data_IF_410100442701
#
_entry.id   IF_410100442701
#
_cell.length_a   1.000
_cell.length_b   1.000
_cell.length_c   1.000
_cell.angle_alpha   90.00
_cell.angle_beta   90.00
_cell.angle_gamma   90.00
#
_symmetry.space_group_name_H-M   'P 1'
#
loop_
_entity.id
_entity.type
_entity.pdbx_description
1 polymer ?
#
# COMPACT_ATOMS: atom_id res chain seq x y z
N UNK A 1 5.47 11.43 -21.55
CA UNK A 1 5.38 10.59 -21.98
C UNK A 1 7.25 9.76 -22.19
N UNK A 2 7.58 8.86 -20.98
CA UNK A 2 8.43 7.47 -21.51
C UNK A 2 8.12 6.83 -20.23
N UNK A 3 7.34 5.74 -20.28
CA UNK A 3 7.39 4.82 -19.11
C UNK A 3 8.28 3.48 -19.15
N UNK A 4 8.93 3.50 -17.77
CA UNK A 4 9.76 2.18 -17.35
C UNK A 4 8.89 1.19 -17.26
N UNK A 5 9.93 -0.06 -17.84
CA UNK A 5 9.16 -1.18 -18.71
C UNK A 5 9.87 -1.97 -17.22
N UNK A 6 8.85 -2.99 -16.79
CA UNK A 6 8.95 -3.75 -15.71
C UNK A 6 9.66 -5.02 -16.12
N UNK A 7 10.60 -5.73 -15.71
CA UNK A 7 11.59 -6.65 -15.90
C UNK A 7 10.23 -7.86 -15.00
N UNK A 8 9.82 -8.84 -15.99
CA UNK A 8 9.14 -10.15 -15.41
C UNK A 8 10.10 -11.57 -15.74
N UNK A 9 10.85 -12.35 -14.65
CA UNK A 9 11.35 -13.50 -14.70
C UNK A 9 10.45 -14.32 -14.21
N UNK A 10 9.81 -15.02 -14.40
CA UNK A 10 9.49 -16.52 -14.16
C UNK A 10 10.76 -17.69 -13.81
N UNK A 11 10.49 -18.20 -12.98
CA UNK A 11 10.36 -19.68 -12.52
C UNK A 11 9.55 -20.48 -12.08
N UNK A 12 8.92 -21.96 -12.48
CA UNK A 12 7.83 -22.74 -12.35
C UNK A 12 9.03 -23.60 -11.22
N UNK A 13 7.98 -24.23 -10.27
CA UNK A 13 8.80 -25.21 -9.35
C UNK A 13 7.51 -26.30 -9.34
N UNK A 14 6.83 -27.00 -9.88
CA UNK A 14 5.26 -27.87 -9.27
C UNK A 14 6.36 -28.90 -9.02
N UNK A 15 5.49 -29.57 -7.37
CA UNK A 15 5.75 -31.38 -7.28
C UNK A 15 4.63 -31.18 -6.14
N UNK A 16 3.71 -31.66 -6.27
CA UNK A 16 2.80 -33.00 -6.51
C UNK A 16 2.81 -34.08 -4.80
N UNK A 17 1.77 -34.68 -4.56
CA UNK A 17 1.49 -35.45 -4.15
C UNK A 17 1.92 -35.76 -2.81
N UNK A 18 0.73 -36.37 -1.74
CA UNK A 18 0.24 -37.13 -1.34
C UNK A 18 -0.64 -37.92 -0.55
N UNK A 19 -1.64 -37.65 0.23
CA UNK A 19 -2.37 -38.94 1.43
C UNK A 19 -1.91 -39.59 2.48
N UNK A 20 -1.85 -39.32 3.61
CA UNK A 20 -2.71 -40.49 4.65
C UNK A 20 -1.81 -41.63 5.56
N UNK A 21 -2.56 -41.26 6.73
CA UNK A 21 -2.35 -42.41 6.80
C UNK A 21 -1.68 -43.11 8.28
N UNK A 22 -1.97 -43.06 9.26
CA UNK A 22 -1.98 -43.71 10.96
C UNK A 22 -1.07 -43.21 11.93
N UNK A 23 -1.84 -43.11 13.42
CA UNK A 23 -1.53 -43.92 14.82
C UNK A 23 -0.47 -44.96 14.79
N UNK A 24 0.20 -45.18 15.85
CA UNK A 24 -0.13 -44.57 17.59
C UNK A 24 0.71 -44.58 18.67
N UNK A 25 0.46 -44.30 19.49
CA UNK A 25 1.38 -44.58 21.11
C UNK A 25 2.89 -44.72 21.43
N UNK A 26 2.77 -44.13 22.55
CA UNK A 26 3.39 -44.85 23.70
C UNK A 26 3.84 -44.26 24.88
N UNK A 27 3.21 -43.79 25.49
CA UNK A 27 3.17 -43.98 27.09
C UNK A 27 4.43 -43.87 27.73
N UNK A 28 4.38 -43.31 28.95
CA UNK A 28 5.39 -44.13 30.46
C UNK A 28 4.64 -43.70 31.81
N UNK A 29 4.08 -44.33 32.06
CA UNK A 29 4.40 -45.43 33.43
C UNK A 29 4.39 -44.66 34.77
N UNK A 30 4.56 -44.91 35.64
CA UNK A 30 4.28 -45.99 36.55
C UNK A 30 3.43 -45.77 37.91
N UNK A 31 2.13 -46.37 38.14
CA UNK A 31 1.75 -47.54 38.85
C UNK A 31 2.45 -47.42 40.47
N UNK A 32 1.52 -47.82 41.43
CA UNK A 32 1.73 -48.96 41.76
C UNK A 32 0.42 -48.88 43.29
N UNK A 33 -0.10 -49.71 43.96
CA UNK A 33 -0.91 -50.78 43.92
C UNK A 33 -1.65 -51.11 45.10
N UNK A 34 -3.15 -51.45 45.32
CA UNK A 34 -3.82 -52.36 46.16
C UNK A 34 -3.80 -52.20 47.67
N UNK A 35 -5.03 -52.29 47.97
CA UNK A 35 -5.49 -53.66 48.51
C UNK A 35 -6.98 -53.44 48.70
N UNK A 36 -8.04 -54.34 48.43
CA UNK A 36 -9.41 -54.62 49.46
C UNK A 36 -9.66 -54.41 50.45
N UNK A 37 -10.11 -54.16 51.11
CA UNK A 37 -11.55 -54.04 52.25
C UNK A 37 -12.61 -54.18 52.14
N UNK A 38 -14.05 -54.85 52.39
CA UNK A 38 -15.25 -54.73 52.26
C UNK A 38 -15.59 -54.22 53.74
N UNK A 39 -16.55 -53.35 54.29
CA UNK A 39 -17.26 -53.71 54.52
C UNK A 39 -18.26 -52.51 55.64
N UNK A 40 -19.35 -52.81 54.95
CA UNK A 40 -20.83 -52.16 55.26
C UNK A 40 -21.14 -50.49 56.05
N UNK A 41 -21.26 -49.44 55.51
CA UNK A 41 -22.15 -48.43 56.49
C UNK A 41 -22.60 -47.30 55.90
N UNK A 42 -23.77 -47.30 55.43
CA UNK A 42 -24.32 -46.04 55.19
C UNK A 42 -24.94 -45.54 56.33
N UNK A 43 -24.59 -44.25 56.66
CA UNK A 43 -25.34 -43.35 55.51
C UNK A 43 -25.19 -41.66 54.71
N UNK A 44 -26.19 -41.47 54.13
CA UNK A 44 -26.44 -39.62 53.39
C UNK A 44 -25.50 -39.35 52.83
N UNK A 45 -25.96 -39.19 51.52
CA UNK A 45 -25.26 -38.54 50.42
C UNK A 45 -25.59 -36.91 50.64
N UNK A 46 -24.47 -36.01 51.07
CA UNK A 46 -25.00 -34.61 51.16
C UNK A 46 -24.65 -34.46 49.61
N UNK A 47 -25.28 -34.22 48.88
CA UNK A 47 -25.45 -33.44 47.52
C UNK A 47 -25.33 -31.94 47.66
N UNK A 48 -24.02 -31.43 47.64
CA UNK A 48 -23.68 -30.08 47.23
C UNK A 48 -24.41 -29.64 45.74
N UNK A 49 -25.61 -29.77 45.81
CA UNK A 49 -26.33 -29.19 44.80
C UNK A 49 -25.76 -27.65 44.65
N UNK A 50 -24.45 -27.12 44.17
CA UNK A 50 -23.97 -25.94 43.62
C UNK A 50 -25.31 -26.13 42.37
N UNK A 51 -26.45 -24.85 42.76
CA UNK A 51 -27.40 -24.51 41.93
C UNK A 51 -27.12 -23.06 41.34
N UNK A 52 -25.78 -23.59 40.70
CA UNK A 52 -25.55 -21.74 40.12
C UNK A 52 -27.00 -21.09 39.45
N UNK A 53 -27.00 -20.46 39.30
CA UNK A 53 -28.25 -19.65 39.41
C UNK A 53 -28.39 -19.89 37.70
N UNK A 54 -29.34 -19.58 36.53
CA UNK A 54 -29.42 -19.83 35.20
C UNK A 54 -29.17 -18.63 34.91
N UNK A 55 -28.09 -18.46 33.47
CA UNK A 55 -27.46 -17.63 33.22
C UNK A 55 -28.78 -17.07 33.16
N UNK A 56 -28.52 -15.23 33.06
CA UNK A 56 -30.00 -14.45 32.44
C UNK A 56 -29.65 -14.40 30.95
N UNK A 57 -30.84 -14.33 30.40
CA UNK A 57 -31.47 -14.34 29.05
C UNK A 57 -31.33 -13.11 29.18
N UNK A 58 -30.44 -12.80 27.78
CA UNK A 58 -31.06 -11.24 27.28
C UNK A 58 -30.78 -10.84 25.84
N UNK A 59 -31.87 -10.59 25.22
CA UNK A 59 -32.27 -10.62 23.88
C UNK A 59 -32.14 -9.04 23.09
N UNK A 60 -31.14 -9.34 21.95
CA UNK A 60 -31.06 -8.61 21.13
C UNK A 60 -32.16 -7.63 20.38
N UNK A 61 -32.32 -6.63 20.21
CA UNK A 61 -33.48 -5.83 19.78
C UNK A 61 -32.48 -5.21 18.80
N UNK A 62 -33.54 -5.26 17.72
CA UNK A 62 -33.25 -4.22 16.32
C UNK A 62 -33.96 -3.23 16.45
N UNK A 63 -33.43 -2.10 16.80
CA UNK A 63 -34.06 -0.51 16.64
C UNK A 63 -33.46 0.06 15.06
N UNK A 64 -34.02 0.71 14.43
CA UNK A 64 -33.57 1.20 13.09
C UNK A 64 -32.91 0.71 12.56
N UNK A 65 -33.15 -0.61 12.06
CA UNK A 65 -32.03 -1.60 11.40
C UNK A 65 -30.90 -1.79 12.22
N UNK A 66 -30.50 -1.82 13.52
CA UNK A 66 -29.54 -2.11 14.07
C UNK A 66 -29.77 -3.01 15.01
N UNK A 67 -28.85 -4.03 15.31
CA UNK A 67 -29.00 -4.35 16.52
C UNK A 67 -28.83 -3.66 17.66
N UNK A 68 -29.67 -3.93 18.79
CA UNK A 68 -28.82 -3.20 20.43
C UNK A 68 -29.12 -4.04 21.35
N UNK A 69 -28.17 -3.77 21.90
CA UNK A 69 -27.79 -4.97 22.98
C UNK A 69 -27.78 -4.55 24.24
N UNK A 70 -28.80 -5.07 25.50
CA UNK A 70 -28.59 -4.18 26.63
C UNK A 70 -28.40 -4.84 27.31
N UNK A 71 -27.20 -4.65 28.07
CA UNK A 71 -25.90 -5.47 29.01
C UNK A 71 -26.32 -4.86 30.47
N UNK A 72 -26.77 -5.80 31.69
CA UNK A 72 -26.71 -5.11 33.21
C UNK A 72 -24.93 -5.02 33.47
N UNK A 73 -24.24 -4.20 33.37
CA UNK A 73 -22.91 -3.57 33.74
C UNK A 73 -22.53 -3.72 35.09
N UNK A 74 -21.34 -4.50 35.74
CA UNK A 74 -21.10 -5.28 36.89
C UNK A 74 -21.22 -4.40 37.94
N UNK A 75 -20.61 -2.93 37.35
CA UNK A 75 -20.09 -1.58 38.57
C UNK A 75 -21.29 -1.11 38.95
N UNK A 76 -22.35 -0.63 37.97
CA UNK A 76 -23.52 -0.05 38.34
C UNK A 76 -24.75 -0.79 38.32
N UNK A 77 -24.89 -2.27 37.56
CA UNK A 77 -25.82 -2.42 37.90
C UNK A 77 -27.09 -2.21 37.20
N UNK A 78 -27.04 -0.81 35.93
CA UNK A 78 -27.38 -0.37 35.36
C UNK A 78 -27.77 -1.36 33.73
N UNK A 79 -28.50 -0.96 32.77
CA UNK A 79 -28.94 -1.34 31.91
C UNK A 79 -28.07 -0.36 30.49
N UNK A 80 -27.13 -0.97 30.14
CA UNK A 80 -26.02 0.01 29.46
C UNK A 80 -26.63 -0.86 27.24
N UNK A 81 -27.01 0.19 26.76
CA UNK A 81 -27.33 -0.65 25.59
C UNK A 81 -25.81 0.36 24.60
N UNK A 82 -25.60 -1.13 23.92
CA UNK A 82 -24.58 -1.16 22.79
C UNK A 82 -24.91 -1.06 21.64
N UNK A 83 -25.20 -0.59 20.53
CA UNK A 83 -25.03 -0.35 19.36
C UNK A 83 -24.11 -1.25 18.09
N UNK A 84 -25.10 -2.56 18.00
CA UNK A 84 -23.76 -3.30 17.04
C UNK A 84 -23.78 -2.39 15.48
N UNK A 85 -22.70 -3.04 14.66
CA UNK A 85 -22.51 -2.62 13.62
C UNK A 85 -21.31 -3.86 12.52
N UNK A 86 -22.87 -4.65 12.60
CA UNK A 86 -22.78 -6.37 11.91
C UNK A 86 -21.01 -6.01 10.81
N UNK A 87 -20.95 -5.10 10.23
CA UNK A 87 -20.15 -5.34 9.13
C UNK A 87 -18.97 -4.30 9.38
N UNK A 88 -19.21 -3.88 10.16
CA UNK A 88 -17.81 -2.62 10.69
C UNK A 88 -17.12 -3.14 11.88
N UNK A 89 -17.60 -3.76 12.91
CA UNK A 89 -16.91 -4.03 13.91
C UNK A 89 -16.54 -5.77 13.93
N UNK A 90 -15.31 -5.52 14.72
CA UNK A 90 -15.06 -6.63 15.71
C UNK A 90 -15.62 -7.52 16.55
N UNK A 91 -15.33 -8.70 17.31
CA UNK A 91 -15.38 -8.56 18.11
C UNK A 91 -14.88 -8.00 19.42
N UNK A 92 -13.17 -8.30 19.05
CA UNK A 92 -12.56 -7.11 19.88
C UNK A 92 -12.94 -5.81 19.84
N UNK A 93 -13.34 -4.98 18.94
CA UNK A 93 -13.97 -3.63 18.95
C UNK A 93 -14.70 -3.79 20.24
N UNK A 94 -15.98 -4.40 20.14
CA UNK A 94 -17.17 -4.78 20.96
C UNK A 94 -16.95 -5.06 21.95
N UNK A 95 -16.03 -6.00 22.19
CA UNK A 95 -15.18 -6.39 23.62
C UNK A 95 -14.78 -5.21 24.56
N UNK A 96 -13.76 -3.98 23.67
CA UNK A 96 -13.81 -3.27 23.71
C UNK A 96 -14.38 -1.98 24.02
N UNK A 97 -15.26 -1.69 23.58
CA UNK A 97 -16.62 -1.01 23.92
C UNK A 97 -17.17 -0.87 24.86
N UNK A 98 -17.41 -2.56 25.40
CA UNK A 98 -17.99 -3.13 26.88
C UNK A 98 -16.83 -2.45 27.83
N UNK A 99 -15.26 -2.68 27.81
CA UNK A 99 -14.61 -2.36 28.66
C UNK A 99 -14.55 -0.91 28.91
N UNK A 100 -14.17 -0.04 27.39
CA UNK A 100 -14.68 1.54 27.61
C UNK A 100 -15.69 1.98 28.69
N UNK A 101 -16.91 1.31 28.73
CA UNK A 101 -18.20 1.60 28.69
C UNK A 101 -17.88 1.52 30.78
N UNK A 102 -17.48 0.62 31.16
CA UNK A 102 -17.49 -0.05 32.70
C UNK A 102 -15.66 -0.47 32.52
N UNK A 103 -14.72 0.12 33.28
CA UNK A 103 -13.48 0.17 33.76
C UNK A 103 -13.86 -1.21 34.52
N UNK A 104 -14.56 -1.66 35.34
CA UNK A 104 -14.98 -2.58 36.45
C UNK A 104 -15.05 -3.84 35.23
N UNK A 105 -14.96 -3.86 34.80
CA UNK A 105 -14.91 -5.37 33.75
C UNK A 105 -13.25 -5.70 33.15
N UNK A 106 -12.71 -6.87 34.05
CA UNK A 106 -12.14 -6.80 33.75
C UNK A 106 -11.49 -8.34 32.92
N UNK A 107 -12.77 -8.95 32.98
CA UNK A 107 -12.37 -10.37 31.81
C UNK A 107 -13.44 -10.04 31.24
N UNK A 108 -13.56 -9.97 29.90
CA UNK A 108 -14.65 -10.05 28.79
C UNK A 108 -14.54 -11.11 27.51
N UNK A 109 -15.43 -11.87 27.43
CA UNK A 109 -15.14 -12.86 26.19
C UNK A 109 -16.21 -13.22 25.28
N UNK A 110 -16.45 -13.45 24.17
CA UNK A 110 -17.39 -14.31 23.30
C UNK A 110 -17.05 -15.79 23.77
N UNK A 111 -18.58 -16.47 23.57
CA UNK A 111 -18.01 -17.88 23.93
C UNK A 111 -19.42 -18.73 22.30
N UNK A 112 -19.31 -19.00 22.14
CA UNK A 112 -20.25 -20.15 21.55
C UNK A 112 -21.45 -20.73 22.52
N UNK A 113 -21.72 -21.21 21.80
CA UNK A 113 -23.03 -22.53 22.50
C UNK A 113 -22.48 -23.54 23.02
N UNK A 114 -21.38 -23.68 22.65
CA UNK A 114 -20.65 -25.17 22.79
C UNK A 114 -19.47 -24.84 24.40
N UNK A 115 -19.60 -23.29 24.53
CA UNK A 115 -19.04 -22.84 25.42
C UNK A 115 -17.35 -22.45 25.05
N UNK A 116 -16.56 -22.81 23.22
CA UNK A 116 -15.67 -22.67 22.97
C UNK A 116 -15.23 -20.70 22.87
N UNK A 117 -14.81 -20.44 23.42
CA UNK A 117 -14.18 -18.71 22.79
C UNK A 117 -14.72 -18.56 21.17
N UNK A 118 -14.69 -17.66 20.61
CA UNK A 118 -14.92 -16.82 19.37
C UNK A 118 -13.45 -16.39 19.40
N UNK A 119 -13.11 -16.35 18.03
CA UNK A 119 -11.71 -15.83 17.55
C UNK A 119 -11.80 -14.34 17.79
N UNK A 120 -10.68 -13.14 17.93
CA UNK A 120 -11.10 -11.67 18.37
C UNK A 120 -11.71 -11.01 16.71
N UNK A 121 -10.96 -11.69 16.06
CA UNK A 121 -10.89 -10.86 14.86
C UNK A 121 -12.47 -11.41 13.80
N UNK A 122 -13.35 -11.82 14.42
CA UNK A 122 -14.45 -12.40 13.85
C UNK A 122 -15.20 -10.86 13.87
N UNK A 123 -16.05 -10.88 12.41
CA UNK A 123 -17.17 -9.81 12.43
C UNK A 123 -18.49 -10.25 13.38
N UNK A 124 -18.47 -9.46 14.20
CA UNK A 124 -20.13 -9.18 14.74
C UNK A 124 -21.24 -9.92 14.15
N UNK A 125 -21.31 -9.48 12.51
CA UNK A 125 -22.41 -10.00 11.93
C UNK A 125 -22.18 -11.58 12.07
N UNK A 126 -21.18 -12.68 11.98
CA UNK A 126 -21.20 -13.91 12.09
C UNK A 126 -21.63 -14.24 13.44
N UNK A 127 -21.23 -13.48 14.59
CA UNK A 127 -21.88 -14.02 15.64
C UNK A 127 -23.32 -13.73 16.19
N UNK A 128 -23.95 -12.82 15.23
CA UNK A 128 -25.44 -12.63 15.59
C UNK A 128 -26.16 -13.70 14.31
N UNK A 129 -25.57 -14.50 13.95
CA UNK A 129 -26.35 -15.56 13.00
C UNK A 129 -26.40 -16.78 13.97
N UNK A 130 -25.91 -16.68 15.28
CA UNK A 130 -26.37 -18.18 15.85
C UNK A 130 -26.45 -17.25 17.41
N UNK A 131 -27.06 -18.09 18.20
CA UNK A 131 -27.04 -17.79 19.76
C UNK A 131 -25.97 -17.58 20.16
N UNK A 132 -25.70 -16.69 21.10
CA UNK A 132 -24.09 -17.04 21.55
C UNK A 132 -23.79 -17.02 23.48
N UNK A 133 -22.94 -16.92 24.16
CA UNK A 133 -22.64 -16.59 25.19
C UNK A 133 -21.66 -15.79 25.40
N UNK A 134 -21.77 -14.68 26.14
CA UNK A 134 -20.92 -13.46 26.53
C UNK A 134 -20.62 -13.75 28.37
N UNK A 135 -19.39 -13.82 28.45
CA UNK A 135 -18.30 -13.91 29.82
C UNK A 135 -18.41 -12.67 30.42
N UNK A 136 -18.91 -12.10 31.29
CA UNK A 136 -18.29 -10.54 31.97
C UNK A 136 -17.92 -11.12 33.34
N UNK A 137 -16.61 -10.91 33.68
CA UNK A 137 -15.57 -11.18 34.75
C UNK A 137 -16.82 -12.58 35.19
N UNK A 138 -17.17 -12.78 36.17
CA UNK A 138 -17.68 -13.96 36.54
C UNK A 138 -19.30 -14.20 36.04
N UNK A 139 -19.67 -13.83 35.70
CA UNK A 139 -21.45 -13.93 34.58
C UNK A 139 -21.40 -14.17 33.53
N UNK A 140 -21.91 -15.26 32.96
CA UNK A 140 -22.10 -15.96 31.87
C UNK A 140 -23.57 -15.20 31.37
N UNK A 141 -23.92 -14.44 30.36
CA UNK A 141 -24.64 -13.88 29.58
C UNK A 141 -25.07 -15.02 28.71
N UNK A 142 -26.22 -15.49 28.63
CA UNK A 142 -26.95 -16.01 27.25
C UNK A 142 -27.87 -15.15 26.25
N UNK A 143 -27.34 -14.93 25.04
CA UNK A 143 -27.78 -13.71 24.17
C UNK A 143 -28.18 -14.70 23.55
N UNK A 144 -29.79 -14.27 23.14
CA UNK A 144 -30.50 -14.71 22.04
C UNK A 144 -30.82 -13.91 20.68
N UNK A 145 -29.74 -14.65 19.61
CA UNK A 145 -30.08 -13.63 18.30
C UNK A 145 -31.56 -13.81 17.76
N UNK A 146 -32.61 -12.48 17.19
CA UNK A 146 -33.22 -13.01 16.64
C UNK A 146 -33.00 -13.46 15.06
N UNK A 147 -32.59 -14.84 14.53
CA UNK A 147 -32.09 -14.92 13.00
C UNK A 147 -32.71 -14.31 12.19
N UNK A 148 -32.07 -13.93 11.36
CA UNK A 148 -32.21 -13.36 9.54
C UNK A 148 -33.74 -13.52 9.24
N UNK A 149 -34.77 -13.06 9.30
CA UNK A 149 -35.95 -12.57 8.69
C UNK A 149 -36.12 -12.39 7.90
N UNK A 150 -37.19 -13.50 6.81
CA UNK A 150 -37.13 -13.53 5.49
C UNK A 150 -36.60 -12.73 4.39
N UNK A 151 -36.14 -13.00 3.93
CA UNK A 151 -35.09 -12.84 2.25
C UNK A 151 -36.32 -11.74 1.77
N UNK A 152 -37.47 -12.23 1.88
CA UNK A 152 -38.00 -11.24 0.71
C UNK A 152 -38.73 -9.23 0.98
N UNK A 153 -38.50 -9.34 2.45
CA UNK A 153 -38.94 -7.84 3.08
C UNK A 153 -37.43 -7.18 2.65
N UNK A 154 -36.34 -7.78 2.71
CA UNK A 154 -35.43 -7.15 2.53
C UNK A 154 -34.66 -6.91 0.88
N UNK A 155 -35.28 -7.30 0.15
CA UNK A 155 -35.15 -6.65 -1.36
C UNK A 155 -35.38 -4.95 -1.69
N UNK A 156 -36.72 -4.82 -0.85
CA UNK A 156 -36.96 -3.79 -1.08
C UNK A 156 -36.58 -2.56 -0.40
N UNK A 157 -36.22 -2.96 1.17
CA UNK A 157 -35.85 -1.96 2.08
C UNK A 157 -33.79 -1.94 1.61
N UNK A 158 -33.51 -2.39 0.97
CA UNK A 158 -32.40 -2.38 0.24
C UNK A 158 -32.25 -1.56 -0.66
N UNK A 159 -33.45 -1.26 -1.85
CA UNK A 159 -33.39 -0.51 -2.82
C UNK A 159 -33.86 0.58 -2.45
N UNK A 160 -34.53 1.62 -1.56
CA UNK A 160 -34.57 2.06 -0.60
C UNK A 160 -33.24 2.77 0.22
N UNK A 161 -32.52 2.00 0.73
CA UNK A 161 -31.23 1.97 1.31
C UNK A 161 -30.25 2.82 0.29
N UNK A 162 -30.09 2.36 -0.97
CA UNK A 162 -29.82 2.59 -2.22
C UNK A 162 -29.90 3.88 -2.55
N UNK A 163 -31.62 4.28 -2.81
CA UNK A 163 -31.90 5.63 -3.27
C UNK A 163 -31.37 6.39 -2.72
N UNK A 164 -31.56 6.40 -1.03
CA UNK A 164 -30.48 7.41 -0.18
C UNK A 164 -29.62 7.35 -0.07
N UNK A 165 -28.79 6.18 -0.17
CA UNK A 165 -27.41 6.15 -0.36
C UNK A 165 -26.68 7.45 -1.41
N UNK A 166 -27.58 7.12 -2.29
CA UNK A 166 -27.26 7.83 -3.90
C UNK A 166 -27.52 9.27 -3.63
N UNK A 167 -28.58 9.65 -2.93
CA UNK A 167 -29.32 11.35 -2.61
C UNK A 167 -28.10 11.65 -1.61
N UNK A 168 -28.21 10.66 -0.61
CA UNK A 168 -26.87 11.35 0.54
C UNK A 168 -25.47 11.56 -0.27
N UNK A 169 -24.92 10.80 -0.91
CA UNK A 169 -24.04 10.63 -2.07
C UNK A 169 -24.14 12.13 -2.93
N UNK A 170 -25.38 12.30 -3.67
CA UNK A 170 -25.31 13.32 -4.78
C UNK A 170 -25.41 15.06 -3.82
N UNK A 171 -25.82 15.17 -2.75
CA UNK A 171 -26.06 15.87 -1.65
C UNK A 171 -24.35 16.23 -1.52
N UNK A 172 -23.52 15.56 -0.67
CA UNK A 172 -22.28 15.47 -0.15
C UNK A 172 -21.34 15.50 -1.51
N UNK A 173 -21.38 15.17 -1.90
CA UNK A 173 -20.50 14.78 -3.56
C UNK A 173 -19.57 16.85 -3.73
N UNK A 174 -20.37 17.54 -3.61
CA UNK A 174 -19.87 18.76 -4.03
C UNK A 174 -19.03 19.11 -3.28
N UNK A 175 -19.16 19.30 -1.64
CA UNK A 175 -18.51 19.47 -0.41
C UNK A 175 -17.42 18.84 -0.71
N UNK A 176 -17.54 17.17 -0.88
CA UNK A 176 -16.29 16.59 -0.53
C UNK A 176 -15.58 16.79 -1.69
N UNK A 177 -15.97 16.65 -2.97
CA UNK A 177 -14.87 17.30 -3.68
C UNK A 177 -14.06 18.50 -4.19
N UNK A 178 -14.52 19.81 -3.56
CA UNK A 178 -13.91 20.92 -3.04
C UNK A 178 -13.29 20.49 -2.19
N UNK A 179 -13.62 20.18 -0.86
CA UNK A 179 -12.31 19.71 0.24
C UNK A 179 -11.08 18.78 -0.63
N UNK A 180 -11.63 17.93 -1.02
CA UNK A 180 -10.41 16.68 -1.56
C UNK A 180 -9.86 17.57 -3.20
N UNK A 181 -9.84 18.32 -3.27
CA UNK A 181 -9.44 19.54 -4.61
C UNK A 181 -8.39 20.46 -3.67
N UNK A 182 -8.66 21.29 -2.85
CA UNK A 182 -7.99 22.51 -2.00
C UNK A 182 -6.54 20.94 -1.03
N UNK A 183 -6.94 20.08 -1.02
CA UNK A 183 -6.32 18.98 -0.33
C UNK A 183 -4.97 18.76 -1.22
N UNK A 184 -5.47 18.01 -2.38
CA UNK A 184 -4.76 17.41 -3.58
C UNK A 184 -3.89 18.87 -3.99
N UNK A 185 -4.32 20.39 -4.20
CA UNK A 185 -3.79 21.35 -4.42
C UNK A 185 -2.37 21.79 -3.27
N UNK A 186 -2.83 21.46 -2.28
CA UNK A 186 -2.01 21.82 -0.82
C UNK A 186 -0.64 20.81 -0.94
N UNK A 187 -1.12 19.59 -1.36
CA UNK A 187 -0.09 18.33 -1.42
C UNK A 187 0.69 18.74 -2.69
N UNK A 188 0.73 19.21 -3.87
CA UNK A 188 0.91 19.21 -5.13
C UNK A 188 2.09 20.39 -4.48
N UNK A 189 0.92 21.54 -4.09
CA UNK A 189 2.26 23.06 -3.63
C UNK A 189 3.29 22.13 -2.75
N UNK A 190 3.14 21.53 -1.89
CA UNK A 190 3.94 21.10 -0.85
C UNK A 190 5.35 20.39 -1.91
N UNK A 191 4.92 19.20 -2.56
CA UNK A 191 5.78 18.21 -3.47
C UNK A 191 6.44 19.49 -4.20
N UNK A 192 5.95 20.33 -4.98
CA UNK A 192 7.09 21.30 -5.67
C UNK A 192 7.59 22.17 -4.61
N UNK A 193 7.39 22.68 -3.96
CA UNK A 193 8.44 23.74 -2.98
C UNK A 193 9.56 22.45 -2.49
N UNK A 194 9.53 20.94 -2.31
CA UNK A 194 10.18 19.95 -2.05
C UNK A 194 11.38 19.78 -3.19
N UNK A 195 10.55 19.50 -4.54
CA UNK A 195 11.06 19.54 -5.43
C UNK A 195 12.04 20.61 -6.37
N UNK A 196 11.43 22.05 -5.64
CA UNK A 196 11.93 23.12 -6.27
C UNK A 196 13.96 22.89 -6.18
N UNK A 197 14.84 22.68 -4.94
CA UNK A 197 16.07 22.79 -4.48
C UNK A 197 16.73 21.82 -5.66
N UNK A 198 15.96 20.50 -5.59
CA UNK A 198 16.14 19.55 -6.63
C UNK A 198 16.08 19.81 -7.97
N UNK A 199 15.41 20.50 -8.16
CA UNK A 199 15.25 20.61 -9.85
C UNK A 199 16.36 21.78 -10.60
N UNK A 200 16.63 22.57 -9.26
CA UNK A 200 17.70 23.92 -9.52
C UNK A 200 18.84 23.14 -9.68
N UNK A 201 19.66 22.42 -9.22
CA UNK A 201 20.44 21.58 -9.58
C UNK A 201 20.87 20.26 -10.31
N UNK A 202 19.64 19.61 -10.88
CA UNK A 202 19.17 19.11 -11.94
C UNK A 202 19.65 20.21 -13.09
N UNK A 203 19.03 21.23 -13.07
CA UNK A 203 19.16 22.22 -14.63
C UNK A 203 20.53 23.22 -14.49
N UNK A 204 20.92 23.53 -13.49
CA UNK A 204 22.19 23.42 -13.37
C UNK A 204 23.14 22.76 -13.78
N UNK A 205 22.94 20.84 -13.65
CA UNK A 205 23.89 20.13 -13.74
C UNK A 205 23.56 19.88 -16.26
N UNK A 206 22.32 20.67 -16.28
CA UNK A 206 22.00 20.55 -17.39
C UNK A 206 22.74 21.54 -18.50
N UNK A 207 22.38 22.62 -17.62
CA UNK A 207 23.17 23.90 -18.22
C UNK A 207 24.81 23.80 -18.50
N UNK A 208 25.37 22.84 -17.43
CA UNK A 208 26.71 23.03 -18.13
C UNK A 208 27.21 21.99 -18.53
N UNK A 209 26.45 20.82 -18.99
CA UNK A 209 26.84 19.70 -19.92
C UNK A 209 26.06 20.20 -21.67
N UNK A 210 25.39 21.19 -21.73
CA UNK A 210 25.13 21.99 -22.92
C UNK A 210 25.85 22.93 -23.44
N UNK A 211 26.60 23.76 -22.04
CA UNK A 211 28.08 24.39 -22.38
C UNK A 211 29.30 23.82 -22.89
N UNK A 212 29.13 22.28 -22.31
CA UNK A 212 30.61 21.61 -22.72
C UNK A 212 30.57 21.35 -24.23
N UNK A 213 29.31 20.38 -24.21
CA UNK A 213 28.64 19.80 -25.67
C UNK A 213 29.42 21.16 -26.72
N UNK A 214 28.65 22.36 -26.68
CA UNK A 214 28.65 23.56 -27.21
C UNK A 214 30.30 23.32 -27.25
N UNK A 215 31.03 23.61 -26.36
CA UNK A 215 32.78 23.99 -26.35
C UNK A 215 33.42 22.74 -26.92
N UNK A 216 33.23 21.73 -27.36
CA UNK A 216 33.73 20.74 -27.99
C UNK A 216 33.05 20.71 -29.23
N UNK A 217 32.14 21.01 -29.77
CA UNK A 217 31.96 21.25 -31.32
C UNK A 217 32.09 22.47 -31.56
N UNK A 218 32.92 23.80 -30.86
CA UNK A 218 33.41 24.98 -31.56
C UNK A 218 34.74 24.60 -31.33
N UNK A 219 35.67 23.71 -30.73
CA UNK A 219 36.97 23.49 -30.36
C UNK A 219 37.21 22.40 -31.74
N UNK A 220 36.24 21.75 -32.18
CA UNK A 220 36.18 20.66 -33.46
C UNK A 220 36.02 21.35 -34.22
N UNK A 221 35.48 22.91 -34.46
CA UNK A 221 35.70 23.83 -35.68
C UNK A 221 36.70 24.27 -35.73
N UNK A 222 37.22 25.04 -34.73
CA UNK A 222 38.79 25.82 -34.55
C UNK A 222 39.64 24.84 -34.89
N UNK A 223 40.00 23.24 -34.69
CA UNK A 223 40.81 22.71 -34.80
C UNK A 223 40.89 22.06 -36.80
N UNK A 224 39.76 22.21 -37.25
CA UNK A 224 39.60 21.90 -38.45
C UNK A 224 39.63 23.10 -38.93
N UNK A 225 39.62 24.31 -38.78
CA UNK A 225 40.03 25.87 -39.40
C UNK A 225 41.54 26.13 -38.94
N UNK A 226 42.26 25.83 -38.17
CA UNK A 226 43.40 25.94 -37.88
C UNK A 226 44.13 25.34 -39.14
N UNK A 227 43.71 23.51 -39.13
CA UNK A 227 44.46 22.91 -39.59
C UNK A 227 44.80 23.13 -41.37
N UNK A 228 42.95 23.62 -42.10
CA UNK A 228 43.10 24.00 -43.20
C UNK A 228 43.85 25.30 -43.17
N UNK A 229 44.25 26.58 -42.21
CA UNK A 229 44.71 27.62 -42.40
C UNK A 229 46.38 27.12 -42.57
N UNK A 230 46.70 26.63 -41.81
CA UNK A 230 48.25 25.96 -41.71
C UNK A 230 48.48 25.03 -42.80
N UNK A 231 47.91 24.65 -43.63
CA UNK A 231 47.81 23.47 -44.84
C UNK A 231 47.66 24.70 -45.95
N UNK A 232 46.69 25.49 -46.01
CA UNK A 232 46.78 26.73 -46.95
C UNK A 232 48.34 27.60 -46.86
N UNK A 233 48.84 28.06 -45.73
CA UNK A 233 50.30 28.65 -45.33
C UNK A 233 51.31 27.58 -45.94
N UNK A 234 51.51 26.62 -45.93
CA UNK A 234 52.42 25.55 -46.07
C UNK A 234 52.63 25.66 -47.82
N UNK A 235 51.22 25.66 -48.82
CA UNK A 235 51.13 24.96 -49.80
C UNK A 235 51.37 26.42 -50.58
N UNK A 236 50.93 27.77 -50.15
CA UNK A 236 50.79 28.84 -50.72
C UNK A 236 52.39 30.12 -50.56
N UNK A 237 53.30 29.22 -49.19
CA UNK A 237 54.03 29.90 -49.03
C UNK A 237 55.83 29.18 -49.07
N UNK A 238 55.26 28.46 -48.61
CA UNK A 238 56.70 27.41 -48.18
C UNK A 238 56.80 26.51 -49.13
N UNK A 239 55.92 25.29 -49.32
CA UNK A 239 55.93 24.22 -50.37
C UNK A 239 55.47 23.93 -51.64
N UNK A 240 56.03 23.64 -52.80
CA UNK A 240 55.17 23.45 -53.85
C UNK A 240 54.38 22.01 -53.51
N UNK A 241 53.10 22.30 -54.32
CA UNK A 241 51.98 21.22 -54.59
C UNK A 241 52.28 20.27 -54.48
N UNK A 242 53.33 19.37 -55.23
CA UNK A 242 54.17 17.85 -55.56
C UNK A 242 54.39 17.26 -54.10
N UNK A 243 54.68 18.43 -53.25
CA UNK A 243 55.22 17.78 -51.55
C UNK A 243 53.73 17.59 -50.44
N UNK A 244 53.23 18.56 -50.90
CA UNK A 244 52.06 18.59 -50.14
C UNK A 244 50.77 17.35 -49.93
N UNK A 245 50.96 16.83 -51.10
CA UNK A 245 50.36 16.05 -51.86
C UNK A 245 49.57 14.43 -50.52
N UNK A 246 51.33 14.20 -50.87
CA UNK A 246 51.56 12.67 -49.70
C UNK A 246 50.80 13.10 -48.24
N UNK A 247 51.56 13.97 -47.98
CA UNK A 247 51.17 15.32 -46.39
C UNK A 247 49.69 14.66 -45.74
N UNK A 248 48.94 15.95 -47.13
CA UNK A 248 47.49 15.71 -46.52
C UNK A 248 46.51 14.36 -47.01
N UNK A 249 47.01 13.71 -47.76
CA UNK A 249 46.34 12.16 -47.74
C UNK A 249 46.54 11.55 -46.36
N UNK A 250 47.61 11.58 -45.54
CA UNK A 250 47.97 10.81 -44.12
C UNK A 250 47.37 11.66 -43.28
N UNK A 251 47.23 12.99 -43.20
CA UNK A 251 46.40 13.49 -42.29
C UNK A 251 44.86 13.59 -42.29
N UNK A 252 43.96 13.41 -43.59
CA UNK A 252 42.61 13.10 -43.67
C UNK A 252 42.58 11.77 -43.85
N UNK A 253 43.57 10.52 -44.21
CA UNK A 253 43.29 9.22 -43.45
C UNK A 253 43.15 9.16 -42.47
N UNK A 254 44.10 9.94 -41.19
CA UNK A 254 44.91 9.79 -39.66
C UNK A 254 43.32 10.73 -39.38
N UNK A 255 42.84 11.34 -39.65
CA UNK A 255 41.54 11.83 -39.04
C UNK A 255 40.03 11.17 -39.14
N UNK A 256 40.22 10.48 -40.44
CA UNK A 256 39.15 9.77 -40.55
C UNK A 256 39.19 8.07 -39.59
N UNK A 257 40.43 8.20 -39.52
CA UNK A 257 40.78 6.87 -38.82
C UNK A 257 40.39 7.31 -37.30
N UNK A 258 40.96 8.60 -36.84
CA UNK A 258 40.21 8.62 -35.32
C UNK A 258 38.93 8.46 -35.38
N UNK A 259 38.19 8.97 -36.11
CA UNK A 259 36.70 9.15 -36.11
C UNK A 259 35.99 7.91 -36.20
N UNK A 260 36.72 6.60 -36.70
CA UNK A 260 36.27 5.54 -37.05
C UNK A 260 36.93 4.35 -35.35
N UNK A 261 37.69 5.38 -35.11
CA UNK A 261 38.35 4.56 -33.75
C UNK A 261 37.38 5.26 -32.70
N UNK A 262 37.02 6.40 -32.82
CA UNK A 262 36.08 6.79 -31.39
C UNK A 262 34.53 6.35 -31.94
N UNK A 263 33.97 5.69 -32.94
CA UNK A 263 32.86 4.80 -33.59
C UNK A 263 33.14 3.74 -32.56
N UNK A 264 34.20 2.95 -33.39
CA UNK A 264 34.51 1.37 -32.34
C UNK A 264 34.30 1.47 -30.74
N UNK A 265 35.19 2.80 -30.31
CA UNK A 265 35.21 2.61 -28.47
C UNK A 265 33.72 3.11 -28.09
N UNK A 266 33.09 3.53 -28.82
CA UNK A 266 31.83 4.33 -28.30
C UNK A 266 30.41 3.26 -28.99
N UNK A 267 30.81 2.71 -29.58
CA UNK A 267 29.13 1.82 -30.44
C UNK A 267 28.40 2.58 -30.55
N UNK A 268 28.42 3.55 -30.87
CA UNK A 268 27.34 4.69 -30.89
C UNK A 268 27.31 5.23 -32.30
N UNK A 269 26.08 5.43 -33.26
CA UNK A 269 26.43 6.49 -34.27
C UNK A 269 26.48 7.59 -33.79
N UNK A 270 27.17 8.98 -34.38
CA UNK A 270 26.95 10.54 -33.88
C UNK A 270 26.35 11.14 -33.79
N UNK A 271 25.16 10.49 -33.10
CA UNK A 271 23.92 11.33 -32.43
C UNK A 271 24.28 12.20 -31.36
N UNK A 272 24.36 12.86 -31.56
CA UNK A 272 24.72 14.05 -30.60
C UNK A 272 23.72 14.44 -29.16
N UNK A 273 22.19 13.19 -29.61
CA UNK A 273 21.53 13.84 -28.21
C UNK A 273 21.72 12.07 -27.33
N UNK A 274 21.82 10.72 -28.06
CA UNK A 274 22.20 9.87 -27.10
C UNK A 274 23.71 9.89 -26.41
N UNK A 275 24.55 10.41 -26.80
CA UNK A 275 25.76 10.55 -26.34
C UNK A 275 25.77 11.89 -24.76
N UNK A 276 24.96 12.63 -24.97
CA UNK A 276 24.87 13.89 -24.23
C UNK A 276 23.88 13.57 -23.08
N UNK A 277 22.96 12.19 -23.09
CA UNK A 277 22.18 11.87 -22.19
C UNK A 277 23.21 10.64 -21.28
N UNK A 278 23.66 10.09 -21.63
CA UNK A 278 24.83 8.94 -20.98
C UNK A 278 26.04 9.91 -20.47
N UNK A 279 26.53 11.13 -20.92
CA UNK A 279 27.48 11.80 -20.38
C UNK A 279 26.62 12.53 -19.18
N UNK A 280 25.63 13.23 -19.31
CA UNK A 280 24.41 13.63 -18.74
C UNK A 280 24.52 13.11 -17.46
N UNK A 281 23.74 12.05 -17.49
CA UNK A 281 23.44 10.32 -16.40
C UNK A 281 24.67 10.70 -15.61
N UNK A 282 25.72 10.12 -16.42
CA UNK A 282 27.14 9.59 -15.66
C UNK A 282 27.08 10.93 -14.75
N UNK A 283 27.34 12.52 -15.30
CA UNK A 283 28.14 13.07 -14.13
C UNK A 283 26.76 13.78 -13.21
N UNK A 284 25.76 13.45 -13.30
CA UNK A 284 24.51 13.61 -12.52
C UNK A 284 24.68 12.41 -11.21
N UNK A 285 25.23 11.02 -11.40
CA UNK A 285 25.04 10.16 -10.61
C UNK A 285 26.37 10.71 -9.99
N UNK A 286 27.49 11.03 -10.24
CA UNK A 286 28.72 11.53 -9.81
C UNK A 286 28.70 12.68 -8.95
N UNK A 287 28.10 13.68 -9.50
CA UNK A 287 27.29 14.73 -8.40
C UNK A 287 26.47 14.47 -7.57
N UNK A 288 25.32 13.60 -7.58
CA UNK A 288 24.34 13.16 -6.86
C UNK A 288 24.99 12.29 -5.91
N UNK A 289 26.39 11.72 -5.78
CA UNK A 289 26.83 10.83 -4.94
C UNK A 289 27.53 11.91 -3.82
N UNK A 290 28.46 12.65 -4.40
CA UNK A 290 29.31 13.94 -3.53
C UNK A 290 28.31 14.82 -2.93
N UNK A 291 27.23 15.20 -3.53
CA UNK A 291 26.14 16.42 -2.87
C UNK A 291 25.31 15.50 -2.06
N UNK A 292 25.07 14.35 -1.48
CA UNK A 292 24.12 13.24 -1.04
C UNK A 292 22.99 13.45 -1.35
N UNK A 293 22.45 13.83 -2.35
CA UNK A 293 21.91 13.62 -3.25
C UNK A 293 20.94 12.40 -3.44
N UNK A 294 19.96 12.22 -2.65
CA UNK A 294 19.07 11.01 -2.65
C UNK A 294 18.20 11.00 -4.22
N UNK A 295 18.61 10.43 -5.31
CA UNK A 295 18.05 10.35 -6.79
C UNK A 295 17.01 9.47 -6.63
N UNK A 296 16.62 8.52 -5.69
CA UNK A 296 15.91 7.52 -5.22
C UNK A 296 14.43 8.15 -5.08
N UNK A 297 14.72 9.51 -3.63
CA UNK A 297 13.60 10.30 -2.64
C UNK A 297 12.91 11.17 -3.91
N UNK A 298 14.05 11.62 -5.12
CA UNK A 298 13.94 12.82 -5.92
C UNK A 298 13.13 11.66 -7.03
N UNK A 299 12.99 10.91 -7.36
CA UNK A 299 12.12 9.83 -8.09
C UNK A 299 10.76 9.46 -7.67
N UNK A 300 10.92 9.07 -6.16
CA UNK A 300 9.76 8.99 -5.50
C UNK A 300 8.56 10.06 -5.73
N UNK A 301 9.49 11.64 -4.82
CA UNK A 301 8.52 12.58 -5.44
C UNK A 301 8.00 13.07 -6.58
N UNK A 302 8.83 12.83 -7.63
CA UNK A 302 8.41 12.80 -9.37
C UNK A 302 7.00 12.10 -9.58
N UNK A 303 7.24 10.69 -8.97
CA UNK A 303 6.04 10.57 -8.98
C UNK A 303 5.15 10.63 -8.21
N UNK A 304 5.07 11.06 -7.09
CA UNK A 304 4.21 11.36 -6.16
C UNK A 304 3.62 12.45 -7.19
N UNK A 305 4.37 13.70 -7.60
CA UNK A 305 3.71 14.38 -7.82
C UNK A 305 2.81 14.23 -9.25
N UNK A 306 3.34 13.72 -10.30
CA UNK A 306 2.78 13.11 -11.18
C UNK A 306 1.27 12.44 -11.18
N UNK A 307 1.43 11.90 -9.78
CA UNK A 307 0.04 11.12 -9.39
C UNK A 307 -0.67 11.78 -9.08
N UNK A 308 -0.46 12.79 -8.48
CA UNK A 308 -1.69 14.39 -7.70
C UNK A 308 -1.99 14.67 -8.74
N UNK A 309 -1.25 15.13 -9.99
CA UNK A 309 -1.31 15.98 -11.30
C UNK A 309 -2.35 15.55 -12.15
N UNK A 310 -2.10 14.01 -11.98
CA UNK A 310 -3.33 12.94 -12.89
C UNK A 310 -4.49 13.07 -11.76
N UNK A 311 -4.33 12.68 -10.76
CA UNK A 311 -5.73 13.08 -9.78
C UNK A 311 -6.86 14.32 -10.11
N UNK A 312 -5.35 15.68 -9.92
CA UNK A 312 -5.95 16.69 -10.17
C UNK A 312 -6.73 16.55 -11.37
N UNK A 313 -5.88 16.33 -12.60
CA UNK A 313 -7.05 16.47 -13.69
C UNK A 313 -7.75 15.61 -13.54
N UNK A 314 -8.13 14.27 -13.44
CA UNK A 314 -9.50 13.85 -13.15
C UNK A 314 -10.72 14.42 -12.58
N UNK A 315 -10.07 15.15 -11.26
CA UNK A 315 -11.23 15.60 -10.30
C UNK A 315 -11.44 16.82 -11.27
N UNK A 316 -10.67 17.34 -11.99
CA UNK A 316 -11.45 18.66 -12.56
C UNK A 316 -12.56 18.53 -14.06
N UNK A 317 -12.80 17.16 -14.34
CA UNK A 317 -13.49 16.93 -15.21
C UNK A 317 -14.89 16.80 -15.07
N UNK A 318 -15.28 15.94 -13.57
CA UNK A 318 -16.41 15.68 -12.67
C UNK A 318 -16.69 16.35 -12.33
N UNK A 319 -16.27 17.97 -11.57
CA UNK A 319 -16.21 18.90 -11.12
C UNK A 319 -16.67 20.14 -12.00
N UNK A 320 -16.59 19.94 -13.44
CA UNK A 320 -17.24 20.98 -14.52
C UNK A 320 -18.20 20.75 -15.05
N UNK A 321 -18.42 19.06 -14.79
CA UNK A 321 -19.36 17.97 -15.58
C UNK A 321 -20.66 17.48 -14.15
N UNK A 322 -20.11 17.93 -13.26
CA UNK A 322 -21.27 17.20 -11.93
C UNK A 322 -21.39 15.88 -12.44
N UNK A 323 -20.67 15.33 -12.61
CA UNK A 323 -20.45 13.79 -13.09
C UNK A 323 -20.00 12.88 -11.78
N UNK A 324 -20.43 11.61 -11.25
CA UNK A 324 -19.93 10.91 -10.67
C UNK A 324 -18.33 10.86 -10.92
N UNK A 325 -17.34 10.65 -9.70
CA UNK A 325 -15.80 10.50 -10.47
C UNK A 325 -15.23 9.12 -10.18
N UNK A 326 -15.05 8.87 -11.28
CA UNK A 326 -14.08 7.72 -11.31
C UNK A 326 -13.44 7.16 -10.28
N UNK A 327 -13.72 6.31 -9.78
CA UNK A 327 -12.51 5.91 -8.67
C UNK A 327 -11.48 6.11 -8.27
N UNK A 328 -11.70 7.41 -7.34
CA UNK A 328 -9.53 7.14 -7.32
C UNK A 328 -9.16 6.01 -6.33
N UNK A 329 -7.59 5.86 -6.76
CA UNK A 329 -6.86 4.39 -6.42
C UNK A 329 -6.31 5.03 -5.07
N UNK A 330 -6.81 4.31 -3.98
CA UNK A 330 -6.30 4.69 -3.09
C UNK A 330 -4.77 4.45 -2.73
N UNK A 331 -3.65 5.42 -2.53
CA UNK A 331 -2.40 5.71 -2.32
C UNK A 331 -2.19 4.56 -1.02
N UNK A 332 -1.67 3.41 -1.09
CA UNK A 332 -1.37 2.16 0.18
C UNK A 332 0.07 2.91 0.50
#
# INVERSE_FOLDING_TARGET
>A
MLRFGRVAKLHHGVLRCSLSLASPSSKSCSAIQVLYLSRHGAPRPAHYYSTLPPAPDISIQYKYGRPVLSLPLPSRSELCQFSLRPMLMTVTDFLSDIQREDPGVTIAAVLNTDGEKVCSTTSIDIVLNKDFQLLINSTTYRIHSPGRGSHEHATSIDDMKTVVHMLHSALNLPEHQLLRQTQLLRRLDTLKQELGPMEKVRAQVARRAESQSMRVEWAGLAFLSLQGAFLGYLTWFVFAWDVMEPVTYFITYATSMGFLAYYILTKQELLYPDAKDRQYLHFFHKRAAMEHFDTHRYNILRDQLATVESDLKRLRNPIQLQLPVDHIQPIN
#
